data_IF_247804269293
#
_entry.id   IF_247804269293
#
_cell.length_a   1.000
_cell.length_b   1.000
_cell.length_c   1.000
_cell.angle_alpha   90.00
_cell.angle_beta   90.00
_cell.angle_gamma   90.00
#
_symmetry.space_group_name_H-M   'P 1'
#
loop_
_entity.id
_entity.type
_entity.pdbx_description
1 polymer ?
#
# COMPACT_ATOMS: atom_id res chain seq x y z
N UNK A 1 19.79 -15.17 -33.48
CA UNK A 1 19.18 -14.39 -32.73
C UNK A 1 18.11 -14.68 -31.73
N UNK A 2 18.28 -14.83 -31.01
CA UNK A 2 17.23 -15.74 -29.79
C UNK A 2 17.13 -14.27 -28.91
N UNK A 3 15.43 -14.28 -29.05
CA UNK A 3 14.45 -13.24 -28.23
C UNK A 3 14.18 -14.16 -27.19
N UNK A 4 14.36 -13.85 -26.38
CA UNK A 4 13.86 -14.21 -24.90
C UNK A 4 12.53 -13.83 -24.85
N UNK A 5 11.51 -14.39 -24.49
CA UNK A 5 10.08 -13.55 -24.51
C UNK A 5 9.83 -13.00 -22.83
N UNK A 6 9.54 -11.87 -23.34
CA UNK A 6 9.37 -11.00 -22.40
C UNK A 6 8.53 -11.02 -21.12
N UNK A 7 8.66 -11.25 -20.00
CA UNK A 7 8.06 -12.01 -18.94
C UNK A 7 6.95 -11.14 -18.57
N UNK A 8 5.74 -11.84 -18.16
CA UNK A 8 4.69 -11.28 -17.99
C UNK A 8 4.92 -10.27 -16.63
N UNK A 9 4.67 -9.24 -16.21
CA UNK A 9 4.26 -8.64 -14.99
C UNK A 9 3.74 -9.32 -13.55
N UNK A 10 3.08 -10.32 -14.12
CA UNK A 10 3.09 -11.26 -12.62
C UNK A 10 4.11 -12.25 -12.44
N UNK A 11 5.26 -12.50 -13.11
CA UNK A 11 6.45 -13.04 -13.24
C UNK A 11 7.10 -12.09 -12.69
N UNK A 12 7.44 -11.43 -13.40
CA UNK A 12 8.18 -10.51 -12.73
C UNK A 12 8.23 -10.25 -11.07
N UNK A 13 6.87 -9.75 -10.78
CA UNK A 13 6.33 -9.51 -9.30
C UNK A 13 6.77 -11.04 -8.47
N UNK A 14 6.08 -12.00 -9.26
CA UNK A 14 6.79 -13.15 -8.57
C UNK A 14 8.30 -13.66 -8.12
N UNK A 15 9.32 -12.83 -9.64
CA UNK A 15 10.26 -13.13 -9.09
C UNK A 15 11.15 -12.54 -8.58
N UNK A 16 10.29 -11.41 -7.88
CA UNK A 16 11.01 -10.39 -6.77
C UNK A 16 10.31 -10.05 -5.36
N UNK A 17 9.53 -10.94 -5.71
CA UNK A 17 8.76 -11.30 -4.39
C UNK A 17 9.79 -12.77 -3.77
N UNK A 18 10.28 -13.49 -4.69
CA UNK A 18 10.94 -14.63 -4.49
C UNK A 18 12.13 -14.32 -4.13
N UNK A 19 13.02 -13.37 -4.84
CA UNK A 19 14.19 -12.72 -4.57
C UNK A 19 14.47 -12.15 -2.92
N UNK A 20 13.18 -11.33 -2.44
CA UNK A 20 13.51 -10.65 -1.59
C UNK A 20 13.21 -11.85 -0.26
N UNK A 21 12.50 -13.06 -0.75
CA UNK A 21 12.61 -13.79 0.56
C UNK A 21 13.97 -14.45 0.53
N UNK A 22 14.72 -14.64 -0.18
CA UNK A 22 15.72 -15.48 -0.83
C UNK A 22 17.06 -14.61 0.14
N UNK A 23 16.95 -13.67 -0.53
CA UNK A 23 18.07 -12.71 0.59
C UNK A 23 17.59 -12.55 1.50
N UNK A 24 16.55 -12.59 2.65
CA UNK A 24 16.29 -12.50 3.65
C UNK A 24 16.51 -13.85 4.47
N UNK A 25 16.95 -15.07 3.33
CA UNK A 25 17.01 -15.92 4.34
C UNK A 25 18.52 -16.92 4.48
N UNK A 26 18.89 -16.21 3.25
CA UNK A 26 20.44 -16.62 2.99
C UNK A 26 21.52 -15.44 3.53
N UNK A 27 20.85 -14.10 4.24
CA UNK A 27 21.89 -13.07 4.36
C UNK A 27 21.52 -12.67 5.85
N UNK A 28 20.93 -13.17 6.38
CA UNK A 28 20.30 -12.96 7.80
C UNK A 28 19.93 -11.94 8.05
N UNK A 29 19.52 -11.39 7.18
CA UNK A 29 18.49 -9.81 7.44
C UNK A 29 17.86 -10.05 8.59
N UNK A 30 17.74 -8.82 9.30
CA UNK A 30 17.07 -9.19 10.63
C UNK A 30 16.35 -7.18 10.71
N UNK A 31 15.20 -6.78 10.42
CA UNK A 31 14.82 -5.42 10.83
C UNK A 31 15.07 -5.72 12.28
N UNK A 32 15.63 -4.37 13.05
CA UNK A 32 14.98 -3.88 14.08
C UNK A 32 13.58 -4.25 15.30
N UNK A 33 13.83 -4.25 16.21
CA UNK A 33 11.68 -4.67 16.71
C UNK A 33 10.91 -3.39 16.50
N UNK A 34 11.64 -2.01 16.83
CA UNK A 34 11.07 -1.16 15.85
C UNK A 34 10.38 -1.35 14.65
N UNK A 35 11.23 -1.51 13.67
CA UNK A 35 11.12 -1.28 12.02
C UNK A 35 10.16 -3.08 11.62
N UNK A 36 10.58 -3.87 12.70
CA UNK A 36 9.28 -4.95 12.32
C UNK A 36 8.07 -4.64 12.94
N UNK A 37 7.84 -3.83 13.90
CA UNK A 37 6.83 -3.32 14.40
C UNK A 37 5.68 -2.28 13.44
N UNK A 38 6.32 -1.76 13.09
CA UNK A 38 6.01 -0.72 11.93
C UNK A 38 6.20 -1.62 10.46
N UNK A 39 6.64 -2.20 9.98
CA UNK A 39 6.28 -2.99 8.88
C UNK A 39 4.86 -3.74 9.30
N UNK A 40 4.90 -4.03 10.50
CA UNK A 40 3.38 -5.19 10.95
C UNK A 40 1.90 -3.83 11.31
N UNK A 41 2.37 -2.92 11.26
CA UNK A 41 1.06 -1.74 11.29
C UNK A 41 0.56 -1.80 9.67
N UNK A 42 1.61 -1.15 8.78
CA UNK A 42 1.39 -1.31 7.61
C UNK A 42 0.80 -2.35 6.80
N UNK A 43 1.47 -3.68 6.99
CA UNK A 43 1.05 -4.69 6.61
C UNK A 43 -0.28 -5.32 6.91
N UNK A 44 -1.11 -4.61 7.96
CA UNK A 44 -2.15 -4.94 8.59
C UNK A 44 -3.11 -3.56 8.03
N UNK A 45 -2.65 -2.85 7.61
CA UNK A 45 -3.31 -1.94 6.49
C UNK A 45 -3.73 -2.03 5.08
N UNK A 46 -2.64 -2.87 4.76
CA UNK A 46 -2.54 -3.10 3.58
C UNK A 46 -3.40 -4.42 3.37
N UNK A 47 -3.44 -5.25 4.67
CA UNK A 47 -4.07 -6.16 4.56
C UNK A 47 -5.69 -6.10 4.46
N UNK A 48 -6.15 -4.91 5.44
CA UNK A 48 -7.44 -4.76 5.37
C UNK A 48 -8.14 -4.07 4.13
N UNK A 49 -7.42 -2.93 3.19
CA UNK A 49 -7.76 -2.39 1.64
C UNK A 49 -7.65 -3.46 1.07
N UNK A 50 -6.72 -4.63 1.00
CA UNK A 50 -7.34 -5.80 -0.26
C UNK A 50 -8.64 -6.55 0.23
N UNK A 51 -8.68 -6.88 1.21
CA UNK A 51 -10.34 -7.08 1.82
C UNK A 51 -11.00 -6.60 1.71
N UNK A 52 -11.04 -5.26 2.03
CA UNK A 52 -12.00 -4.50 1.64
C UNK A 52 -12.60 -4.14 -0.30
N UNK A 53 -11.46 -4.09 -0.98
CA UNK A 53 -11.68 -3.88 -2.56
C UNK A 53 -12.01 -5.54 -2.88
N UNK A 54 -11.32 -6.16 -2.03
CA UNK A 54 -11.82 -7.61 -3.08
C UNK A 54 -13.53 -8.02 -2.58
N UNK A 55 -14.15 -7.71 -1.20
CA UNK A 55 -15.67 -7.67 -1.14
C UNK A 55 -16.10 -6.91 -2.06
N UNK A 56 -15.42 -5.87 -2.12
CA UNK A 56 -16.21 -4.95 -2.79
C UNK A 56 -16.78 -5.04 -4.17
N UNK A 57 -15.69 -5.71 -4.94
CA UNK A 57 -15.83 -6.28 -6.32
C UNK A 57 -17.19 -7.06 -6.78
N UNK A 58 -16.60 -8.54 -5.45
CA UNK A 58 -17.55 -9.86 -5.48
C UNK A 58 -18.85 -9.08 -5.20
N UNK A 59 -19.04 -8.33 -4.19
CA UNK A 59 -20.16 -7.78 -3.89
C UNK A 59 -20.83 -6.85 -4.48
N UNK A 60 -19.98 -6.44 -5.78
CA UNK A 60 -20.45 -4.94 -6.52
C UNK A 60 -20.64 -4.09 -5.24
N UNK A 61 -20.41 -3.84 -4.50
CA UNK A 61 -21.17 -2.71 -2.98
C UNK A 61 -19.93 -1.01 -3.71
N UNK A 62 -20.89 -0.47 -4.05
CA UNK A 62 -20.03 0.91 -4.49
C UNK A 62 -20.02 1.67 -2.50
N UNK A 63 -21.02 1.83 -1.92
CA UNK A 63 -20.56 2.23 -0.34
C UNK A 63 -19.84 1.34 -0.01
N UNK A 64 -19.07 0.10 -0.15
CA UNK A 64 -17.76 -0.08 0.41
C UNK A 64 -16.83 0.52 -0.10
N UNK A 65 -16.41 0.59 -1.43
CA UNK A 65 -15.93 0.81 -2.84
C UNK A 65 -15.63 2.36 -2.14
N UNK A 66 -16.63 3.13 -1.45
CA UNK A 66 -16.09 4.72 -1.53
C UNK A 66 -15.61 4.92 -0.17
N UNK A 67 -15.05 3.58 0.75
CA UNK A 67 -14.30 3.74 1.94
C UNK A 67 -12.96 3.16 1.88
N UNK A 68 -12.44 2.80 0.69
CA UNK A 68 -11.08 2.44 0.18
C UNK A 68 -10.35 3.44 0.44
N UNK A 69 -10.61 4.75 -0.48
CA UNK A 69 -9.33 5.71 -0.56
C UNK A 69 -9.37 6.38 0.49
N UNK A 70 -9.96 6.67 1.71
CA UNK A 70 -9.51 7.18 2.81
C UNK A 70 -8.24 6.45 3.55
N UNK A 71 -8.29 4.85 3.45
CA UNK A 71 -7.43 4.19 3.76
C UNK A 71 -6.31 3.86 2.96
N UNK A 72 -6.20 3.89 1.33
CA UNK A 72 -5.41 4.39 0.91
C UNK A 72 -4.12 5.65 1.08
N UNK A 73 -5.05 6.85 1.60
CA UNK A 73 -4.39 7.86 2.04
C UNK A 73 -3.53 7.58 2.98
N UNK A 74 -4.18 7.04 3.94
CA UNK A 74 -3.67 6.38 5.20
C UNK A 74 -2.19 5.62 4.91
N UNK A 75 -2.23 4.84 4.31
CA UNK A 75 -1.28 4.04 3.86
C UNK A 75 -0.20 4.62 3.09
N UNK A 76 -0.23 5.62 2.43
CA UNK A 76 0.53 7.22 1.65
C UNK A 76 1.30 7.75 2.84
N UNK A 77 0.26 7.79 3.92
CA UNK A 77 0.97 8.96 4.99
C UNK A 77 2.02 7.55 6.04
N UNK A 78 1.60 6.41 5.90
CA UNK A 78 2.33 5.34 6.85
C UNK A 78 3.62 5.55 6.09
N UNK A 79 4.10 5.37 4.73
CA UNK A 79 5.23 5.20 4.00
C UNK A 79 6.01 6.20 4.16
N UNK A 80 5.53 7.59 4.04
CA UNK A 80 6.20 9.00 4.09
C UNK A 80 7.02 8.81 5.39
N UNK A 81 6.20 8.53 6.82
CA UNK A 81 6.49 8.46 7.73
C UNK A 81 7.62 7.20 8.52
N UNK A 82 7.18 6.11 7.74
CA UNK A 82 8.24 5.06 7.82
C UNK A 82 9.48 4.96 7.10
N UNK A 83 9.26 5.83 6.09
CA UNK A 83 10.66 6.15 5.64
C UNK A 83 11.40 7.25 5.80
N UNK A 84 10.67 8.28 6.36
CA UNK A 84 11.61 9.39 7.31
C UNK A 84 12.23 8.53 8.76
N UNK A 85 11.17 7.62 9.76
CA UNK A 85 12.09 6.74 10.63
C UNK A 85 13.09 6.00 10.57
N UNK A 86 13.11 5.36 8.90
CA UNK A 86 13.98 4.42 8.72
C UNK A 86 15.36 5.11 7.66
N UNK A 87 15.37 6.24 7.11
CA UNK A 87 16.37 7.38 7.35
C UNK A 87 17.08 8.06 8.26
N UNK A 88 16.54 7.83 9.59
CA UNK A 88 17.22 8.86 10.56
C UNK A 88 17.68 7.49 11.17
N UNK A 89 17.41 6.23 11.44
CA UNK A 89 17.94 4.99 11.95
C UNK A 89 19.35 4.71 11.02
N UNK A 90 19.57 4.85 9.46
CA UNK A 90 20.38 4.81 8.47
C UNK A 90 20.99 5.58 8.75
N UNK A 91 20.81 7.01 8.77
CA UNK A 91 22.36 8.16 9.33
C UNK A 91 22.64 7.55 10.54
N UNK A 92 22.01 7.17 12.20
CA UNK A 92 22.41 6.92 13.18
C UNK A 92 23.55 5.19 13.11
N UNK A 93 23.52 4.85 11.81
CA UNK A 93 23.97 3.43 11.68
C UNK A 93 23.55 2.33 12.52
N UNK A 94 22.31 2.53 13.20
CA UNK A 94 21.75 1.50 13.38
C UNK A 94 20.99 0.46 12.90
N UNK A 95 21.46 0.25 11.41
CA UNK A 95 21.10 -0.64 10.52
C UNK A 95 21.64 -0.42 8.82
N UNK A 96 21.90 -1.45 8.53
CA UNK A 96 22.77 -1.54 7.15
C UNK A 96 22.56 -0.70 6.30
N UNK A 97 22.73 -0.73 4.74
CA UNK A 97 22.61 0.07 3.33
C UNK A 97 21.47 -0.93 3.24
N UNK A 98 22.33 -2.55 2.95
CA UNK A 98 21.44 -3.33 2.58
C UNK A 98 19.94 -3.77 3.43
N UNK A 99 19.93 -3.89 4.60
CA UNK A 99 18.75 -3.77 5.39
C UNK A 99 17.81 -2.48 5.39
N UNK A 100 18.23 -1.09 4.64
CA UNK A 100 17.56 0.01 4.53
C UNK A 100 16.81 -0.09 3.46
N UNK A 101 17.47 -0.68 2.42
CA UNK A 101 17.25 -0.82 0.93
C UNK A 101 15.47 -1.81 0.70
N UNK A 102 16.32 -2.42 1.35
CA UNK A 102 14.98 -4.16 1.80
C UNK A 102 13.92 -3.22 2.34
N UNK A 103 14.18 -2.79 3.39
CA UNK A 103 12.70 -2.03 4.42
C UNK A 103 12.23 -0.99 3.39
N UNK A 104 12.78 -0.58 2.20
CA UNK A 104 12.11 0.62 1.27
C UNK A 104 11.72 -0.07 0.44
N UNK A 105 12.07 -1.05 -0.36
CA UNK A 105 11.20 -1.98 -0.83
C UNK A 105 10.16 -2.77 -0.68
N UNK A 106 10.14 -3.21 0.46
CA UNK A 106 9.01 -3.85 0.76
C UNK A 106 7.71 -2.36 1.49
N UNK A 107 7.82 -1.44 2.29
CA UNK A 107 7.00 -0.35 1.68
C UNK A 107 6.25 1.00 0.55
N UNK A 108 7.52 0.44 -0.35
CA UNK A 108 6.96 0.88 -1.75
C UNK A 108 5.93 -0.46 -2.49
N UNK A 109 6.26 -1.29 -1.97
CA UNK A 109 5.46 -2.60 -2.64
C UNK A 109 4.19 -2.49 -2.26
N UNK A 110 3.89 -2.44 -0.82
CA UNK A 110 3.04 -2.45 0.09
C UNK A 110 1.63 -1.28 -0.66
N UNK A 111 2.38 0.28 -0.41
CA UNK A 111 1.94 1.61 -1.38
C UNK A 111 1.71 0.78 -2.43
N UNK A 112 2.26 0.56 -3.85
CA UNK A 112 1.65 0.10 -4.70
C UNK A 112 0.68 -0.94 -4.68
N UNK A 113 0.67 -1.91 -3.61
CA UNK A 113 -0.53 -2.63 -3.80
C UNK A 113 -2.49 -2.00 -3.33
N UNK A 114 -2.15 -0.67 -2.45
CA UNK A 114 -2.70 0.12 -2.11
C UNK A 114 -3.93 0.66 -3.04
N UNK A 115 -2.46 1.40 -3.85
CA UNK A 115 -2.96 2.03 -4.93
C UNK A 115 -4.07 1.51 -6.09
N UNK A 116 -3.50 -0.37 -6.32
CA UNK A 116 -4.00 -0.76 -7.10
C UNK A 116 -5.59 -1.36 -6.84
N UNK A 117 -5.76 -1.23 -5.05
CA UNK A 117 -7.16 -1.49 -4.55
C UNK A 117 -8.03 -0.38 -4.97
N UNK A 118 -7.15 1.12 -4.56
CA UNK A 118 -8.15 2.11 -4.71
C UNK A 118 -8.65 1.99 -6.21
N UNK A 119 -7.74 2.03 -7.32
CA UNK A 119 -7.98 1.94 -8.39
C UNK A 119 -8.82 1.16 -9.33
N UNK A 120 -9.04 -0.33 -8.33
CA UNK A 120 -10.11 -1.11 -8.42
C UNK A 120 -11.48 -0.57 -8.07
N UNK A 121 -11.30 0.10 -6.64
CA UNK A 121 -12.60 1.09 -6.45
C UNK A 121 -13.14 2.10 -6.84
N UNK A 122 -12.32 2.74 -8.16
CA UNK A 122 -12.85 3.75 -8.48
C UNK A 122 -14.02 2.85 -9.93
N UNK A 123 -13.13 1.77 -10.33
CA UNK A 123 -13.40 1.40 -11.45
C UNK A 123 -14.91 0.41 -11.15
N UNK A 124 -15.31 0.54 -9.51
CA UNK A 124 -16.72 -0.29 -9.26
C UNK A 124 -17.87 0.87 -9.12
N UNK A 125 -16.95 2.27 -9.46
CA UNK A 125 -17.40 3.27 -8.64
C UNK A 125 -18.54 3.82 -9.97
N UNK A 126 -17.51 4.31 -10.88
CA UNK A 126 -17.27 4.48 -12.49
C UNK A 126 -18.65 3.49 -13.19
N UNK A 127 -18.64 1.83 -12.76
CA UNK A 127 -19.55 1.12 -13.57
C UNK A 127 -20.51 1.23 -13.25
N UNK A 128 -20.67 1.61 -12.05
CA UNK A 128 -22.19 1.56 -11.38
C UNK A 128 -23.30 2.78 -11.71
N UNK A 129 -21.92 4.08 -12.14
CA UNK A 129 -22.55 5.62 -12.70
C UNK A 129 -23.22 5.84 -13.79
N UNK A 130 -22.27 4.61 -14.71
CA UNK A 130 -22.74 4.41 -16.46
C UNK A 130 -21.65 5.67 -17.02
N UNK A 131 -20.42 5.61 -16.01
CA UNK A 131 -20.00 7.08 -16.72
C UNK A 131 -18.18 6.52 -16.65
N UNK A 132 -17.83 6.76 -17.78
CA UNK A 132 -16.11 6.40 -17.51
C UNK A 132 -15.03 7.96 -17.45
N UNK A 133 -15.50 8.41 -16.13
CA UNK A 133 -14.65 9.94 -15.79
C UNK A 133 -13.85 9.81 -14.54
N UNK A 134 -13.11 8.82 -14.59
CA UNK A 134 -11.87 8.44 -13.71
C UNK A 134 -11.49 9.75 -12.20
N UNK A 135 -10.68 10.99 -13.44
CA UNK A 135 -9.91 11.78 -12.98
C UNK A 135 -11.21 12.77 -12.36
N UNK A 136 -12.74 12.93 -12.28
CA UNK A 136 -13.32 13.62 -11.66
C UNK A 136 -14.03 12.58 -10.28
N UNK A 137 -13.73 12.12 -10.19
CA UNK A 137 -14.10 10.69 -9.22
C UNK A 137 -13.22 11.40 -8.03
N UNK A 138 -11.93 11.22 -8.48
CA UNK A 138 -10.95 11.30 -7.65
C UNK A 138 -10.75 12.70 -7.01
N UNK A 139 -11.03 13.42 -7.97
CA UNK A 139 -10.85 15.31 -7.49
C UNK A 139 -12.27 15.33 -6.93
N UNK A 140 -13.33 14.57 -6.66
CA UNK A 140 -14.45 15.20 -5.97
C UNK A 140 -14.64 14.63 -4.34
N UNK A 141 -13.38 13.55 -4.29
CA UNK A 141 -13.20 12.34 -2.86
C UNK A 141 -12.11 13.03 -2.53
N UNK A 142 -11.05 13.78 -3.22
CA UNK A 142 -10.10 14.28 -1.96
C UNK A 142 -10.06 15.66 -2.07
N UNK A 143 -11.10 16.11 -2.56
CA UNK A 143 -11.84 17.60 -1.61
C UNK A 143 -12.14 17.36 -0.44
N UNK A 144 -11.64 17.94 0.65
CA UNK A 144 -11.65 18.31 2.03
C UNK A 144 -12.65 18.32 2.57
N UNK A 145 -14.10 18.94 1.54
CA UNK A 145 -15.44 18.71 1.56
C UNK A 145 -16.42 17.85 2.34
N UNK A 146 -15.69 16.99 2.13
CA UNK A 146 -16.68 15.03 1.92
C UNK A 146 -16.63 14.89 3.45
N UNK A 147 -17.14 15.12 4.34
CA UNK A 147 -17.41 14.92 5.56
C UNK A 147 -17.70 13.18 5.89
N UNK A 148 -17.83 12.41 5.45
CA UNK A 148 -17.78 11.15 5.07
C UNK A 148 -16.31 10.48 5.24
N UNK A 149 -15.41 10.97 3.90
CA UNK A 149 -14.22 10.72 3.86
C UNK A 149 -13.22 11.47 5.15
N UNK A 150 -13.73 12.75 5.52
CA UNK A 150 -12.71 13.05 6.40
C UNK A 150 -12.91 12.08 7.78
N UNK A 151 -13.90 11.86 8.21
CA UNK A 151 -14.48 10.47 9.27
C UNK A 151 -13.51 9.68 9.12
N UNK A 152 -14.14 9.10 7.86
CA UNK A 152 -13.11 7.33 7.61
C UNK A 152 -11.67 7.42 7.76
N UNK A 153 -11.32 8.91 7.39
CA UNK A 153 -9.78 8.65 7.30
C UNK A 153 -9.32 9.01 8.62
N UNK A 154 -9.68 9.66 9.30
CA UNK A 154 -9.31 9.74 10.53
C UNK A 154 -9.63 8.67 11.88
N UNK A 155 -10.78 8.00 11.32
CA UNK A 155 -10.24 6.96 11.92
C UNK A 155 -9.50 5.55 11.58
N UNK A 156 -9.28 5.86 10.55
CA UNK A 156 -8.01 4.70 9.88
C UNK A 156 -6.70 5.44 10.60
N UNK A 157 -6.35 7.12 10.54
CA UNK A 157 -5.09 7.72 11.27
C UNK A 157 -5.16 7.11 12.30
N UNK A 158 -6.14 7.31 13.21
CA UNK A 158 -5.65 6.53 14.58
C UNK A 158 -6.25 4.88 15.16
N UNK A 159 -6.40 4.22 13.88
CA UNK A 159 -6.09 2.80 14.18
C UNK A 159 -4.69 2.29 13.35
N UNK A 160 -4.03 3.18 12.77
CA UNK A 160 -2.94 2.19 12.21
C UNK A 160 -1.84 3.92 12.60
N UNK A 161 -2.03 4.11 13.73
CA UNK A 161 -0.45 5.18 14.29
C UNK A 161 0.15 4.38 15.34
N UNK A 162 1.19 4.77 14.59
CA UNK A 162 2.57 4.42 14.53
C UNK A 162 2.70 4.72 16.27
N UNK A 163 3.56 4.41 17.15
CA UNK A 163 3.77 4.18 18.84
C UNK A 163 5.73 4.05 18.31
#
# INVERSE_FOLDING_TARGET
PDRQPARSAAQRDAATRQKTKRTMHEDKIHFSKEASKELEVMSSAVQEIITKATNAFIENDVAAAQTIEPLEQVIDNLKAELRARHTKRLQAGECTIETGMLFFDIINSFERIADHCSNLAVCIIELSQGSYQTHRYLKSVKSQENARFMKSFEDYLRKYALH
#
